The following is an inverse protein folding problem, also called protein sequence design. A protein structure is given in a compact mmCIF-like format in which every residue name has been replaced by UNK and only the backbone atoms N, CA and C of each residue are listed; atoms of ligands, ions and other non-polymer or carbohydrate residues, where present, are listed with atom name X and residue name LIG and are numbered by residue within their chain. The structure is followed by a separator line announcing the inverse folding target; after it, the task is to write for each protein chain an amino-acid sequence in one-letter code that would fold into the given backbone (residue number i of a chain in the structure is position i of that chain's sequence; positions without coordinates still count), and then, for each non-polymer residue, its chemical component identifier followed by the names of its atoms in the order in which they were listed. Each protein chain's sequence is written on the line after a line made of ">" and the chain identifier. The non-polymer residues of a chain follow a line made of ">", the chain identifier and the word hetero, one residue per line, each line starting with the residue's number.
data_IF_793354043507
#
_entry.id   IF_793354043507
#
_cell.length_a   1.000
_cell.length_b   1.000
_cell.length_c   1.000
_cell.angle_alpha   90.00
_cell.angle_beta   90.00
_cell.angle_gamma   90.00
#
_symmetry.space_group_name_H-M   'P 1'
#
loop_
_entity.id
_entity.type
_entity.pdbx_description
1 polymer ?
#
# COMPACT_ATOMS: atom_id res chain seq x y z
N UNK A 1 -49.66 -24.32 44.75
CA UNK A 1 -48.40 -25.24 43.90
C UNK A 1 -47.95 -23.82 43.42
N UNK A 2 -46.56 -23.51 44.03
CA UNK A 2 -45.54 -22.44 43.25
C UNK A 2 -44.98 -23.11 42.14
N UNK A 3 -45.21 -22.47 41.11
CA UNK A 3 -44.11 -23.11 39.98
C UNK A 3 -43.23 -22.50 39.94
N UNK A 4 -42.02 -22.78 40.59
CA UNK A 4 -40.46 -22.21 40.18
C UNK A 4 -40.17 -22.12 38.17
N UNK A 5 -40.01 -21.29 37.74
CA UNK A 5 -39.98 -21.64 36.56
C UNK A 5 -38.52 -21.03 36.66
N UNK A 6 -37.49 -21.91 36.17
CA UNK A 6 -36.14 -22.00 36.23
C UNK A 6 -35.97 -21.29 35.04
N UNK A 7 -35.53 -19.86 35.14
CA UNK A 7 -34.90 -19.61 34.28
C UNK A 7 -33.88 -19.75 33.47
N UNK A 8 -33.61 -20.40 32.90
CA UNK A 8 -32.48 -21.26 32.57
C UNK A 8 -31.88 -20.08 31.65
N UNK A 9 -30.50 -19.32 32.42
CA UNK A 9 -30.71 -18.54 31.36
C UNK A 9 -29.56 -18.82 30.48
N UNK A 10 -29.26 -18.92 28.79
CA UNK A 10 -28.27 -19.39 28.39
C UNK A 10 -27.00 -19.13 28.14
N UNK A 11 -26.14 -20.01 28.26
CA UNK A 11 -24.52 -18.98 28.62
C UNK A 11 -24.53 -18.55 26.79
N UNK A 12 -23.45 -17.76 26.81
CA UNK A 12 -23.35 -17.17 25.73
C UNK A 12 -21.66 -17.51 25.26
N UNK A 13 -21.66 -18.26 24.22
CA UNK A 13 -20.21 -18.60 23.34
C UNK A 13 -20.00 -18.39 22.02
N UNK A 14 -20.72 -17.59 21.30
CA UNK A 14 -20.41 -16.64 20.39
C UNK A 14 -19.17 -15.88 20.41
N UNK A 15 -17.74 -15.36 19.70
CA UNK A 15 -17.49 -14.75 19.96
C UNK A 15 -17.83 -13.33 18.93
N UNK A 16 -17.55 -12.01 18.84
CA UNK A 16 -17.90 -11.15 17.93
C UNK A 16 -17.18 -11.41 16.58
N UNK A 17 -17.97 -11.40 15.58
CA UNK A 17 -17.82 -10.97 14.32
C UNK A 17 -16.84 -9.71 13.94
N UNK A 18 -15.96 -10.14 13.44
CA UNK A 18 -15.01 -8.67 13.54
C UNK A 18 -14.93 -9.05 11.94
N UNK A 19 -14.84 -7.23 10.79
CA UNK A 19 -14.70 -7.03 9.60
C UNK A 19 -14.04 -5.52 9.49
N UNK A 20 -13.12 -6.46 8.54
CA UNK A 20 -12.13 -4.86 8.62
C UNK A 20 -12.43 -4.11 7.07
N UNK A 21 -12.64 -3.33 6.87
CA UNK A 21 -12.76 -2.66 5.36
C UNK A 21 -11.12 -2.42 5.18
N UNK A 22 -10.82 -2.26 3.55
CA UNK A 22 -9.62 -2.23 2.88
C UNK A 22 -9.38 -0.18 3.38
N UNK A 23 -8.00 -0.38 3.70
CA UNK A 23 -7.64 1.33 4.21
C UNK A 23 -6.42 1.61 2.78
N UNK A 24 -6.86 2.52 2.86
CA UNK A 24 -5.42 3.39 2.00
C UNK A 24 -4.30 3.80 2.17
N UNK A 25 -3.31 3.29 1.56
CA UNK A 25 -1.76 3.59 2.12
C UNK A 25 -1.48 5.20 2.73
N UNK A 26 -0.90 4.25 4.06
CA UNK A 26 -0.04 5.98 4.37
C UNK A 26 0.34 6.91 3.69
N UNK A 27 -0.02 7.98 3.84
CA UNK A 27 0.84 9.62 3.48
C UNK A 27 1.03 10.16 4.90
N UNK A 28 1.78 11.03 4.32
CA UNK A 28 2.33 12.28 5.79
C UNK A 28 1.16 13.37 5.76
N UNK A 29 0.55 12.51 6.40
CA UNK A 29 -0.83 13.64 6.86
C UNK A 29 -0.62 13.70 7.98
N UNK A 30 -1.75 14.43 8.91
CA UNK A 30 -2.11 14.64 10.28
C UNK A 30 -2.10 13.43 11.29
N UNK A 31 -2.94 12.47 10.73
CA UNK A 31 -2.48 11.14 11.35
C UNK A 31 -4.00 10.29 10.18
N UNK A 32 -4.15 9.10 10.96
CA UNK A 32 -4.68 8.22 10.14
C UNK A 32 -5.29 7.50 10.78
N UNK A 33 -6.75 7.17 10.24
CA UNK A 33 -7.92 6.07 11.08
C UNK A 33 -8.00 5.26 10.40
N UNK A 34 -7.87 4.20 11.34
CA UNK A 34 -8.26 2.43 11.47
C UNK A 34 -9.77 2.51 12.43
N UNK A 35 -10.79 1.69 11.11
CA UNK A 35 -11.74 1.45 11.58
C UNK A 35 -12.19 -0.45 10.98
N UNK A 36 -13.22 -0.52 12.24
CA UNK A 36 -13.40 -2.14 11.89
C UNK A 36 -15.06 -1.84 12.25
N UNK A 37 -16.20 -3.06 11.40
CA UNK A 37 -17.18 -3.20 11.80
C UNK A 37 -17.54 -4.50 12.46
N UNK A 38 -17.89 -4.51 13.72
CA UNK A 38 -17.93 -5.20 14.64
C UNK A 38 -19.44 -5.83 15.06
N UNK A 39 -19.67 -6.76 15.51
CA UNK A 39 -21.39 -7.28 15.58
C UNK A 39 -21.34 -8.57 16.34
N UNK A 40 -22.04 -8.37 17.32
CA UNK A 40 -22.39 -9.69 18.22
C UNK A 40 -23.51 -9.20 18.69
N UNK A 41 -24.46 -10.61 18.89
CA UNK A 41 -25.83 -10.67 19.09
C UNK A 41 -26.31 -10.59 20.98
N UNK A 42 -24.72 -10.98 21.91
CA UNK A 42 -24.76 -10.91 23.70
C UNK A 42 -24.37 -9.32 23.41
N UNK A 43 -23.83 -8.68 22.52
CA UNK A 43 -23.19 -7.14 22.34
C UNK A 43 -22.19 -6.96 23.07
N UNK A 44 -21.25 -5.72 22.21
CA UNK A 44 -19.73 -5.33 22.82
C UNK A 44 -19.29 -5.11 23.95
N UNK A 45 -18.08 -5.48 24.42
CA UNK A 45 -17.55 -4.82 25.67
C UNK A 45 -16.72 -3.56 25.12
N UNK A 46 -15.92 -4.60 24.66
CA UNK A 46 -14.80 -3.93 24.39
C UNK A 46 -13.86 -3.61 22.86
N UNK A 47 -13.91 -2.75 22.14
CA UNK A 47 -13.09 -3.16 21.18
C UNK A 47 -11.53 -2.22 20.72
N UNK A 48 -10.57 -2.95 20.46
CA UNK A 48 -9.12 -2.86 20.25
C UNK A 48 -8.25 -2.74 19.46
N UNK A 49 -7.68 -1.93 18.94
CA UNK A 49 -6.43 -1.97 18.09
C UNK A 49 -5.29 -2.40 18.50
N UNK A 50 -4.39 -3.36 17.95
CA UNK A 50 -3.07 -3.73 18.61
C UNK A 50 -2.14 -3.31 17.18
N UNK A 51 -1.31 -2.36 17.26
CA UNK A 51 -0.68 -1.80 16.49
C UNK A 51 1.03 -1.69 16.75
N UNK A 52 1.67 -1.73 15.80
CA UNK A 52 3.33 -1.56 15.58
C UNK A 52 3.66 -0.81 14.64
N UNK A 53 5.20 -0.63 14.23
CA UNK A 53 6.16 -0.44 13.52
C UNK A 53 5.82 -1.42 12.29
N UNK A 54 6.15 -1.76 11.20
CA UNK A 54 6.33 -3.06 10.34
C UNK A 54 7.86 -3.30 10.68
N UNK A 55 7.98 -4.48 11.03
CA UNK A 55 9.11 -5.61 11.30
C UNK A 55 9.77 -4.85 12.51
N UNK A 56 9.43 -4.20 13.70
CA UNK A 56 9.38 -4.25 14.75
C UNK A 56 9.16 -5.70 15.31
N UNK A 57 10.11 -5.63 16.30
CA UNK A 57 9.98 -6.64 17.69
C UNK A 57 9.67 -6.38 18.81
N UNK A 58 9.19 -5.25 19.20
CA UNK A 58 8.40 -4.67 20.42
C UNK A 58 7.04 -5.26 20.06
N UNK A 59 6.52 -5.44 21.72
CA UNK A 59 5.09 -5.62 22.13
C UNK A 59 4.34 -4.51 21.20
N UNK A 60 2.90 -4.98 20.61
CA UNK A 60 2.26 -4.34 20.10
C UNK A 60 1.74 -3.25 21.25
N UNK A 61 1.33 -1.86 20.41
CA UNK A 61 0.43 -1.02 21.43
C UNK A 61 -0.96 -1.14 21.07
N UNK A 62 -1.37 -0.77 22.44
CA UNK A 62 -2.74 -1.05 22.34
C UNK A 62 -3.45 0.30 22.78
N UNK A 63 -4.75 0.62 21.71
CA UNK A 63 -5.82 1.31 22.00
C UNK A 63 -6.77 1.36 21.64
N UNK A 64 -8.05 2.04 22.28
CA UNK A 64 -9.31 1.99 21.99
C UNK A 64 -9.70 2.01 20.56
N UNK A 65 -10.71 1.78 19.79
CA UNK A 65 -11.55 1.91 19.46
C UNK A 65 -12.65 2.15 19.42
N UNK A 66 -13.34 3.12 19.03
CA UNK A 66 -14.82 3.98 19.89
C UNK A 66 -15.35 4.15 18.77
N UNK A 67 -16.72 3.85 19.10
CA UNK A 67 -18.13 3.50 17.84
C UNK A 67 -18.11 4.80 17.49
N UNK A 68 -18.51 4.86 15.92
CA UNK A 68 -18.49 5.48 14.94
C UNK A 68 -19.87 5.78 15.45
N UNK A 69 -20.32 7.25 14.44
CA UNK A 69 -21.92 7.01 14.35
C UNK A 69 -22.95 6.08 13.37
N UNK A 70 -22.01 5.63 12.59
CA UNK A 70 -22.78 4.36 12.10
C UNK A 70 -22.60 3.41 13.15
N UNK A 71 -24.12 2.16 13.08
CA UNK A 71 -24.11 1.41 14.30
C UNK A 71 -22.94 -0.11 13.55
N UNK A 72 -22.32 -0.62 14.59
CA UNK A 72 -21.74 -1.07 14.56
C UNK A 72 -19.96 -1.12 14.04
N UNK A 73 -20.11 0.12 13.66
CA UNK A 73 -18.69 0.47 13.38
C UNK A 73 -17.67 1.20 14.47
N UNK A 74 -16.34 0.85 14.50
CA UNK A 74 -15.54 1.43 15.58
C UNK A 74 -14.20 1.88 14.66
N UNK A 75 -13.70 3.34 15.39
CA UNK A 75 -12.85 3.68 15.06
C UNK A 75 -11.55 4.43 15.51
N UNK A 76 -10.60 4.79 15.89
CA UNK A 76 -9.29 5.50 15.84
C UNK A 76 -8.69 5.76 15.07
N UNK A 77 -8.27 7.09 15.30
CA UNK A 77 -6.59 7.89 14.53
C UNK A 77 -5.78 7.82 15.41
N UNK A 78 -5.14 6.97 14.16
CA UNK A 78 -3.36 7.20 14.80
C UNK A 78 -2.73 8.57 14.56
N UNK A 79 -1.64 9.15 15.49
CA UNK A 79 -1.49 10.17 15.54
C UNK A 79 -0.28 10.22 14.36
N UNK A 80 0.46 11.11 13.73
CA UNK A 80 1.60 11.07 12.74
C UNK A 80 2.17 10.46 13.15
N UNK A 81 3.47 11.19 14.40
CA UNK A 81 4.42 11.07 15.19
C UNK A 81 4.86 9.24 15.65
N UNK A 82 2.96 8.47 15.39
CA UNK A 82 3.28 7.36 15.92
C UNK A 82 3.36 6.48 14.26
N UNK A 83 2.80 7.15 13.26
CA UNK A 83 3.71 6.34 12.05
C UNK A 83 4.84 6.71 11.71
N UNK A 84 5.49 5.09 11.53
CA UNK A 84 6.65 5.14 11.64
C UNK A 84 7.41 4.34 9.95
N UNK A 85 8.12 4.73 9.44
CA UNK A 85 8.87 4.26 7.77
C UNK A 85 8.63 2.82 8.27
N UNK A 86 9.11 1.31 7.29
CA UNK A 86 8.07 2.22 6.48
C UNK A 86 6.15 1.95 6.13
N UNK A 87 5.81 1.30 7.77
CA UNK A 87 4.50 1.56 7.80
C UNK A 87 3.92 0.70 9.44
N UNK A 88 2.84 0.42 9.31
CA UNK A 88 1.96 0.24 10.33
C UNK A 88 1.54 -1.36 10.47
N UNK A 89 1.89 -2.30 11.07
CA UNK A 89 1.14 -3.65 11.03
C UNK A 89 0.30 -3.38 12.46
N UNK A 90 -1.21 -4.33 12.02
CA UNK A 90 -1.75 -3.91 12.94
C UNK A 90 -2.92 -4.77 12.95
N UNK A 91 -3.80 -5.31 14.24
CA UNK A 91 -4.74 -6.22 14.44
C UNK A 91 -5.40 -5.83 15.21
N UNK A 92 -7.13 -6.22 15.26
CA UNK A 92 -7.97 -5.92 16.10
C UNK A 92 -8.73 -6.97 16.68
N UNK A 93 -9.24 -6.37 18.20
CA UNK A 93 -9.33 -7.64 19.17
C UNK A 93 -10.92 -6.98 19.53
N UNK A 94 -11.69 -8.05 19.66
CA UNK A 94 -13.26 -7.60 20.37
C UNK A 94 -13.66 -8.61 21.23
N UNK A 95 -14.23 -7.98 21.93
CA UNK A 95 -14.97 -8.62 23.03
C UNK A 95 -15.99 -8.11 23.62
N UNK A 96 -16.94 -9.19 23.72
CA UNK A 96 -18.55 -9.24 23.87
C UNK A 96 -18.46 -9.24 25.32
N UNK A 97 -19.89 -8.95 26.15
CA UNK A 97 -20.18 -8.98 27.29
C UNK A 97 -20.38 -10.21 27.87
N UNK A 98 -20.11 -11.33 27.51
CA UNK A 98 -20.37 -12.70 27.58
C UNK A 98 -18.18 -13.24 27.92
N UNK A 99 -17.37 -12.02 27.67
CA UNK A 99 -16.22 -12.59 27.83
C UNK A 99 -15.80 -13.29 26.46
N UNK A 100 -16.11 -13.63 25.64
CA UNK A 100 -16.00 -14.41 24.34
C UNK A 100 -15.14 -13.17 23.37
N UNK A 101 -13.93 -13.85 22.70
CA UNK A 101 -12.81 -12.45 22.00
C UNK A 101 -12.68 -12.71 20.98
N UNK A 102 -12.43 -12.14 19.81
CA UNK A 102 -12.08 -12.95 18.66
C UNK A 102 -10.94 -11.82 18.43
N UNK A 103 -9.74 -12.18 17.08
CA UNK A 103 -9.09 -11.06 16.56
C UNK A 103 -9.17 -11.42 15.25
N UNK A 104 -9.24 -10.00 14.38
CA UNK A 104 -8.94 -10.13 13.04
C UNK A 104 -7.74 -9.09 12.66
N UNK A 105 -6.57 -9.46 11.74
CA UNK A 105 -6.32 -10.85 11.41
C UNK A 105 -6.18 -11.23 12.64
N UNK A 106 -5.08 -12.55 12.43
CA UNK A 106 -4.49 -13.00 13.74
C UNK A 106 -3.36 -12.45 13.85
N UNK A 107 -2.98 -12.58 15.26
CA UNK A 107 -1.70 -11.67 15.54
C UNK A 107 -0.21 -11.92 15.31
N UNK A 108 -0.25 -13.07 14.68
CA UNK A 108 1.11 -13.63 14.15
C UNK A 108 1.04 -13.38 12.07
N UNK A 109 -0.04 -13.05 11.64
CA UNK A 109 -0.46 -12.78 10.71
C UNK A 109 -1.02 -11.19 10.78
N UNK A 110 -0.29 -9.62 10.73
CA UNK A 110 -1.32 -8.96 11.26
C UNK A 110 -1.37 -7.96 9.84
N UNK A 111 -2.12 -7.33 9.66
CA UNK A 111 -2.51 -6.59 8.53
C UNK A 111 -1.06 -5.33 8.03
N UNK A 112 -0.74 -5.26 7.24
CA UNK A 112 -0.07 -4.27 7.17
C UNK A 112 -0.44 -2.96 6.37
N UNK A 113 -0.33 -2.46 6.47
CA UNK A 113 -0.24 -1.04 5.73
C UNK A 113 1.00 -0.03 5.62
N UNK A 114 1.54 -0.07 4.38
CA UNK A 114 2.86 0.70 3.94
C UNK A 114 2.08 2.52 3.68
N UNK A 115 3.50 3.37 3.56
CA UNK A 115 3.26 4.38 3.26
C UNK A 115 3.71 3.97 1.18
N UNK A 116 2.66 5.16 1.17
CA UNK A 116 2.80 5.46 -0.44
C UNK A 116 4.61 5.34 -0.93
N UNK A 117 4.46 5.01 -1.66
CA UNK A 117 6.04 5.06 -2.46
C UNK A 117 6.40 6.24 -3.06
N UNK A 118 6.85 7.30 -2.70
CA UNK A 118 7.08 8.63 -3.16
C UNK A 118 7.45 8.14 -4.79
N UNK A 119 6.94 7.90 -5.88
CA UNK A 119 8.15 8.08 -7.33
C UNK A 119 8.22 9.16 -7.36
N UNK A 120 9.54 9.27 -6.88
CA UNK A 120 10.33 10.75 -7.39
C UNK A 120 9.75 10.84 -8.77
N UNK A 121 9.64 12.26 -8.96
CA UNK A 121 9.64 12.74 -10.10
C UNK A 121 11.20 12.74 -11.24
N UNK A 122 11.28 11.93 -11.93
CA UNK A 122 12.38 11.50 -12.62
C UNK A 122 13.30 12.67 -13.14
N UNK A 123 13.48 13.06 -12.16
CA UNK A 123 14.49 14.38 -12.70
C UNK A 123 15.94 13.36 -13.97
N UNK A 124 15.63 13.43 -14.98
CA UNK A 124 16.17 13.40 -16.01
C UNK A 124 17.30 14.45 -16.18
N UNK A 125 18.45 14.65 -15.39
CA UNK A 125 20.06 15.69 -15.62
C UNK A 125 20.63 14.58 -15.40
N UNK A 126 21.72 14.52 -16.10
CA UNK A 126 22.41 15.23 -16.74
C UNK A 126 22.83 13.97 -18.07
N UNK A 127 23.71 13.90 -18.83
CA UNK A 127 24.77 15.15 -19.34
C UNK A 127 24.67 15.43 -21.04
N UNK A 128 25.43 16.48 -20.96
CA UNK A 128 25.42 17.47 -22.54
C UNK A 128 24.97 18.83 -23.18
N UNK A 129 25.15 19.79 -22.72
CA UNK A 129 25.40 20.87 -23.24
C UNK A 129 24.59 21.71 -24.49
N UNK A 130 23.98 22.64 -23.71
CA UNK A 130 23.44 24.00 -24.03
C UNK A 130 23.13 24.02 -25.49
N UNK A 131 21.51 24.37 -25.92
CA UNK A 131 21.17 24.78 -26.81
C UNK A 131 20.14 24.72 -27.61
N UNK A 132 18.68 24.93 -27.33
CA UNK A 132 17.34 25.61 -27.50
C UNK A 132 16.67 24.17 -28.84
N UNK A 133 15.77 24.55 -28.54
CA UNK A 133 14.30 24.50 -29.27
C UNK A 133 13.68 23.46 -30.33
N UNK A 134 12.83 23.13 -29.44
CA UNK A 134 11.66 22.40 -30.12
C UNK A 134 11.75 21.68 -31.63
N UNK A 135 11.10 20.39 -31.54
CA UNK A 135 11.55 19.63 -33.31
C UNK A 135 10.00 19.98 -33.26
N UNK A 136 9.76 21.13 -33.99
CA UNK A 136 8.03 21.07 -35.04
C UNK A 136 8.88 20.89 -35.74
N UNK A 137 8.88 20.15 -37.13
CA UNK A 137 8.97 20.07 -38.21
C UNK A 137 7.90 18.84 -39.06
N UNK A 138 7.30 19.05 -39.13
CA UNK A 138 6.76 20.15 -40.26
C UNK A 138 6.66 20.03 -41.53
N UNK A 139 5.78 19.46 -42.67
CA UNK A 139 5.49 19.54 -44.05
C UNK A 139 6.35 20.26 -44.69
N UNK A 140 6.99 19.72 -45.59
CA UNK A 140 7.62 20.74 -46.67
C UNK A 140 8.53 19.98 -48.10
N UNK A 141 8.54 19.01 -48.30
CA UNK A 141 8.10 19.43 -49.98
C UNK A 141 9.43 19.74 -50.58
N UNK A 142 9.35 19.18 -51.86
CA UNK A 142 10.95 19.74 -52.55
C UNK A 142 12.35 19.26 -52.66
N UNK A 143 12.97 18.97 -53.74
CA UNK A 143 13.17 18.05 -54.81
C UNK A 143 14.33 18.10 -55.42
N UNK A 144 14.28 17.00 -56.43
CA UNK A 144 15.97 17.35 -57.14
C UNK A 144 16.96 17.25 -56.71
N UNK A 145 18.02 16.96 -56.21
CA UNK A 145 18.73 15.97 -57.49
C UNK A 145 19.94 16.28 -58.02
N UNK A 146 21.05 16.69 -57.74
CA UNK A 146 22.01 17.20 -58.55
C UNK A 146 23.18 16.81 -57.97
N UNK A 147 24.58 16.16 -58.09
CA UNK A 147 26.19 16.68 -58.60
C UNK A 147 26.40 17.11 -57.28
N UNK A 148 27.92 16.32 -56.91
CA UNK A 148 29.13 15.28 -57.68
C UNK A 148 29.74 15.24 -56.59
N UNK A 149 30.72 14.02 -57.32
CA UNK A 149 32.52 13.71 -57.23
C UNK A 149 32.57 13.79 -55.99
N UNK A 150 33.90 12.86 -55.45
CA UNK A 150 34.67 11.71 -56.04
C UNK A 150 35.82 11.02 -55.21
N UNK A 151 36.03 10.20 -54.62
CA UNK A 151 37.68 10.00 -54.46
C UNK A 151 37.71 9.10 -52.87
N UNK A 152 37.51 8.33 -52.47
CA UNK A 152 38.52 7.19 -52.66
C UNK A 152 40.26 7.34 -51.43
N UNK A 153 40.37 6.06 -50.96
CA UNK A 153 41.79 5.65 -50.12
C UNK A 153 41.80 6.19 -48.92
N UNK A 154 42.99 5.32 -47.48
CA UNK A 154 42.82 3.82 -47.60
C UNK A 154 43.07 3.33 -46.34
N UNK A 155 43.20 2.68 -45.54
CA UNK A 155 44.28 2.18 -44.85
C UNK A 155 43.80 1.74 -43.19
N UNK A 156 43.35 0.52 -43.00
CA UNK A 156 43.30 0.15 -41.78
C UNK A 156 44.28 -0.23 -40.38
N UNK A 157 43.59 -0.91 -40.12
CA UNK A 157 43.99 -1.43 -38.25
C UNK A 157 43.94 -0.98 -36.83
N UNK A 158 43.54 -1.50 -36.31
CA UNK A 158 43.81 -1.84 -34.34
C UNK A 158 42.77 -1.67 -33.29
N UNK A 159 41.76 -2.24 -33.36
CA UNK A 159 41.39 -2.07 -31.32
C UNK A 159 40.16 -2.68 -31.18
N UNK A 160 40.41 -4.09 -31.15
CA UNK A 160 39.71 -5.00 -30.19
C UNK A 160 38.44 -4.75 -29.67
N UNK A 161 37.15 -4.96 -29.49
CA UNK A 161 36.05 -5.64 -28.41
C UNK A 161 34.90 -5.47 -28.51
N UNK A 162 34.33 -6.58 -28.20
CA UNK A 162 32.48 -6.68 -27.73
C UNK A 162 31.61 -7.17 -29.19
N UNK A 163 31.59 -8.58 -28.87
CA UNK A 163 30.37 -9.27 -29.11
C UNK A 163 29.05 -8.71 -29.82
N UNK A 164 29.28 -8.74 -30.72
CA UNK A 164 27.59 -8.95 -31.30
C UNK A 164 26.43 -9.43 -30.62
N UNK A 165 25.34 -8.75 -30.73
CA UNK A 165 23.82 -9.47 -30.38
C UNK A 165 23.49 -9.23 -31.83
N UNK A 166 23.38 -10.09 -32.94
CA UNK A 166 22.47 -10.20 -33.32
C UNK A 166 20.62 -10.24 -33.32
N UNK A 167 20.09 -9.34 -32.93
CA UNK A 167 18.70 -9.65 -32.84
C UNK A 167 18.11 -9.27 -34.19
N UNK A 168 17.10 -10.84 -34.48
CA UNK A 168 16.80 -11.24 -36.15
C UNK A 168 15.24 -10.86 -35.30
N UNK A 169 14.46 -10.25 -36.35
CA UNK A 169 13.48 -9.61 -36.37
C UNK A 169 12.72 -10.44 -37.24
N UNK A 170 11.44 -11.11 -37.10
CA UNK A 170 11.02 -11.95 -38.31
C UNK A 170 10.02 -10.59 -39.28
N UNK A 171 10.62 -11.43 -40.68
CA UNK A 171 9.93 -10.91 -42.10
C UNK A 171 9.05 -10.76 -42.01
N UNK A 172 8.44 -9.55 -42.73
CA UNK A 172 6.60 -8.84 -42.79
C UNK A 172 5.62 -9.67 -43.19
#
# INVERSE_FOLDING_TARGET
>A
MLLFHTVVNSADFSAPLIVLPFNEALEDSAGYKISARVTDDGGIETVSLHYRTIGSEDDFQVIPLVPDRSEGFYSAVLPADQLLRPGIEYYVEAKDRASNISQEPFPDQPRQVFYASAQAPVKTGDAGSSTKKWWWIGLGVLATGALLAAANNDGGDSGDTGATLSIEAPAP
#
